data_IF_062021832278
#
_entry.id   IF_062021832278
#
_cell.length_a   1.000
_cell.length_b   1.000
_cell.length_c   1.000
_cell.angle_alpha   90.00
_cell.angle_beta   90.00
_cell.angle_gamma   90.00
#
_symmetry.space_group_name_H-M   'P 1'
#
loop_
_entity.id
_entity.type
_entity.pdbx_description
1 polymer ?
#
# COMPACT_ATOMS: atom_id res chain seq x y z
N UNK A 1 -14.32 7.97 -6.65
CA UNK A 1 -13.25 6.78 -5.62
C UNK A 1 -12.05 7.56 -4.56
N UNK A 2 -12.42 7.03 -3.43
CA UNK A 2 -11.83 7.68 -1.96
C UNK A 2 -10.23 6.85 -1.65
N UNK A 3 -10.14 5.66 -2.15
CA UNK A 3 -8.84 5.24 -1.72
C UNK A 3 -7.81 5.54 -2.56
N UNK A 4 -6.63 5.68 -2.12
CA UNK A 4 -5.15 6.11 -2.83
C UNK A 4 -4.42 4.89 -2.73
N UNK A 5 -3.18 5.10 -3.99
CA UNK A 5 -2.03 4.21 -3.78
C UNK A 5 -1.29 4.31 -2.53
N UNK A 6 -1.10 5.59 -2.20
CA UNK A 6 -0.55 5.28 -0.60
C UNK A 6 -0.90 4.55 0.07
N UNK A 7 -2.36 4.71 0.37
CA UNK A 7 -2.80 4.24 1.74
C UNK A 7 -2.78 2.16 1.40
N UNK A 8 -3.18 1.86 -0.13
CA UNK A 8 -2.74 0.75 0.03
C UNK A 8 -1.03 0.35 0.07
N UNK A 9 -0.24 0.82 -0.20
CA UNK A 9 0.68 0.69 -0.15
C UNK A 9 1.12 0.79 1.59
N UNK A 10 0.48 1.71 2.30
CA UNK A 10 0.71 1.15 3.80
C UNK A 10 0.00 0.23 4.21
N UNK A 11 -1.19 -0.29 3.86
CA UNK A 11 -1.89 -1.49 3.92
C UNK A 11 -0.54 -2.83 3.85
N UNK A 12 0.28 -2.89 2.77
CA UNK A 12 0.55 -3.73 2.76
C UNK A 12 2.03 -3.82 3.16
N UNK A 13 3.10 -2.70 3.32
CA UNK A 13 3.82 -2.59 4.42
C UNK A 13 3.21 -3.24 5.67
N UNK A 14 1.93 -2.45 6.35
CA UNK A 14 1.74 -3.09 7.67
C UNK A 14 1.48 -4.77 8.16
N UNK A 15 0.92 -5.29 6.50
CA UNK A 15 0.67 -6.69 6.75
C UNK A 15 1.99 -7.61 6.60
N UNK A 16 3.10 -6.57 5.91
CA UNK A 16 4.62 -7.20 6.06
C UNK A 16 5.43 -6.90 7.24
N UNK A 17 5.49 -5.94 7.86
CA UNK A 17 6.18 -5.57 8.64
C UNK A 17 5.58 -5.54 10.02
N UNK A 18 4.50 -5.67 10.09
CA UNK A 18 3.67 -6.27 11.47
C UNK A 18 3.55 -5.17 12.33
N UNK A 19 4.06 -4.00 12.15
CA UNK A 19 3.75 -2.71 12.94
C UNK A 19 3.59 -1.47 12.13
N UNK A 20 2.66 -0.39 12.47
CA UNK A 20 2.99 0.82 11.96
C UNK A 20 4.02 1.35 11.48
N UNK A 21 4.66 1.32 12.90
CA UNK A 21 6.05 2.25 13.45
C UNK A 21 7.32 1.81 11.85
N UNK A 22 7.28 0.37 11.66
CA UNK A 22 8.07 -0.53 10.81
C UNK A 22 7.71 0.06 9.18
N UNK A 23 6.14 0.23 9.03
CA UNK A 23 5.58 0.22 8.24
C UNK A 23 6.23 1.85 7.54
N UNK A 24 5.81 2.69 8.51
CA UNK A 24 6.06 4.07 7.73
C UNK A 24 7.25 4.28 7.74
N UNK A 25 8.14 3.86 8.24
CA UNK A 25 9.55 3.52 7.77
C UNK A 25 9.42 2.99 6.23
N UNK A 26 9.61 1.88 6.03
CA UNK A 26 9.39 1.30 4.67
C UNK A 26 8.81 1.87 3.57
N UNK A 27 7.87 2.45 3.95
CA UNK A 27 7.16 3.61 2.99
C UNK A 27 7.74 5.33 2.93
N UNK A 28 8.34 5.35 3.84
CA UNK A 28 8.87 7.25 3.62
C UNK A 28 8.22 7.79 4.54
N UNK A 29 6.97 7.49 5.43
CA UNK A 29 6.07 8.01 5.90
C UNK A 29 6.69 8.74 7.60
N UNK A 30 5.99 9.20 7.81
CA UNK A 30 6.09 9.85 9.55
C UNK A 30 4.83 8.46 9.81
N UNK A 31 4.74 8.09 11.19
CA UNK A 31 4.22 7.18 11.83
C UNK A 31 2.74 7.83 11.92
N UNK A 32 2.56 8.86 11.47
CA UNK A 32 1.28 9.78 11.98
C UNK A 32 0.84 9.58 10.55
N UNK A 33 1.04 10.01 9.68
CA UNK A 33 0.78 10.11 8.12
C UNK A 33 -0.01 8.41 8.22
N UNK A 34 1.46 7.45 8.42
CA UNK A 34 0.87 6.26 7.75
C UNK A 34 -0.19 5.53 8.97
N UNK A 35 -0.53 5.96 9.74
CA UNK A 35 -1.48 5.87 10.70
C UNK A 35 -2.96 6.13 10.09
N UNK A 36 -2.83 6.92 9.44
CA UNK A 36 -3.89 7.89 9.42
C UNK A 36 -4.36 7.85 7.47
N UNK A 37 -3.52 7.21 7.18
CA UNK A 37 -3.80 6.09 5.85
C UNK A 37 -4.28 5.07 5.93
N UNK A 38 -4.15 3.91 7.17
CA UNK A 38 -4.62 3.20 7.04
C UNK A 38 -5.50 2.95 7.91
N UNK A 39 -6.16 3.75 8.70
CA UNK A 39 -7.21 4.37 9.12
C UNK A 39 -8.39 4.99 7.88
N UNK A 40 -8.05 5.97 7.25
CA UNK A 40 -8.49 6.45 6.49
C UNK A 40 -8.81 5.30 5.53
N UNK A 41 -8.33 4.65 4.86
CA UNK A 41 -8.71 3.12 4.21
C UNK A 41 -9.72 1.88 4.79
N UNK A 42 -9.24 1.77 6.10
CA UNK A 42 -10.01 1.08 6.69
C UNK A 42 -12.07 1.64 7.00
N UNK A 43 -11.92 2.77 7.24
CA UNK A 43 -13.30 3.89 7.27
C UNK A 43 -13.69 3.73 5.85
N UNK A 44 -12.88 4.09 4.61
CA UNK A 44 -13.45 3.73 3.77
C UNK A 44 -13.76 2.76 3.04
N UNK A 45 -13.65 1.63 3.21
CA UNK A 45 -13.46 0.43 3.36
C UNK A 45 -14.92 -0.42 4.47
N UNK A 46 -15.04 0.47 5.30
CA UNK A 46 -16.22 -0.02 6.08
C UNK A 46 -15.92 -0.84 7.02
N UNK A 47 -14.31 -1.35 7.33
CA UNK A 47 -14.17 -2.65 8.04
C UNK A 47 -12.69 -2.29 7.99
N UNK A 48 -12.00 -2.95 9.38
CA UNK A 48 -10.85 -3.13 9.50
C UNK A 48 -10.07 -4.48 9.21
N UNK A 49 -8.93 -4.05 8.54
CA UNK A 49 -8.21 -5.26 8.01
C UNK A 49 -7.28 -6.06 9.00
N UNK A 50 -6.93 -5.56 10.01
CA UNK A 50 -5.95 -5.97 11.54
C UNK A 50 -6.44 -6.57 12.36
N UNK A 51 -6.13 -7.58 13.17
CA UNK A 51 -6.16 -7.16 14.83
C UNK A 51 -5.55 -7.07 15.16
N UNK A 52 -5.52 -6.41 16.25
CA UNK A 52 -4.85 -5.90 17.52
C UNK A 52 -4.08 -6.72 18.24
N UNK A 53 -2.75 -7.28 18.29
CA UNK A 53 -2.18 -8.09 19.33
C UNK A 53 -0.93 -7.24 20.03
N UNK A 54 -1.56 -6.27 21.24
CA UNK A 54 -0.46 -5.41 21.78
C UNK A 54 -0.40 -4.23 20.64
N UNK A 55 1.62 -4.18 20.35
CA UNK A 55 1.30 -3.01 19.22
C UNK A 55 1.69 -3.49 18.09
N UNK A 56 1.69 -4.96 18.01
CA UNK A 56 1.37 -5.49 16.70
C UNK A 56 -0.15 -6.31 15.89
N UNK A 57 0.28 -5.82 14.50
CA UNK A 57 -1.01 -5.37 13.63
C UNK A 57 -0.79 -7.03 13.11
N UNK A 58 -2.09 -7.92 12.69
CA UNK A 58 -2.27 -9.11 11.91
C UNK A 58 -3.37 -9.18 11.28
N UNK A 59 -3.08 -9.02 9.75
CA UNK A 59 -4.01 -9.28 8.52
C UNK A 59 -5.36 -10.33 9.57
N UNK A 60 -6.80 -9.63 9.33
CA UNK A 60 -7.73 -10.52 10.48
C UNK A 60 -8.23 -11.05 8.48
N UNK A 61 -9.39 -11.53 9.03
CA UNK A 61 -10.07 -12.33 7.34
C UNK A 61 -9.76 -11.34 5.93
N UNK A 62 -10.57 -10.48 6.37
CA UNK A 62 -11.01 -9.37 5.43
C UNK A 62 -9.47 -8.52 4.88
N UNK A 63 -8.65 -8.20 5.91
CA UNK A 63 -7.56 -8.14 5.09
C UNK A 63 -6.17 -9.33 3.95
N UNK A 64 -6.14 -10.17 5.31
CA UNK A 64 -6.11 -11.91 4.01
C UNK A 64 -6.87 -11.77 2.73
N UNK A 65 -8.17 -11.54 2.76
CA UNK A 65 -8.44 -11.61 1.39
C UNK A 65 -8.10 -10.90 0.17
N UNK A 66 -7.76 -9.35 1.31
CA UNK A 66 -7.52 -8.29 0.38
C UNK A 66 -6.17 -7.87 -0.64
N UNK A 67 -5.51 -8.50 0.76
CA UNK A 67 -3.95 -8.04 0.26
C UNK A 67 -3.44 -8.75 -1.14
N UNK A 68 -3.30 -9.66 -1.43
CA UNK A 68 -3.27 -10.13 -2.91
C UNK A 68 -3.67 -9.07 -3.92
N UNK A 69 -5.18 -8.97 -3.66
CA UNK A 69 -5.71 -7.39 -4.91
C UNK A 69 -4.76 -6.04 -4.88
N UNK A 70 -4.20 -5.77 -3.62
CA UNK A 70 -3.67 -4.50 -3.30
C UNK A 70 -2.36 -4.90 -3.83
N UNK A 71 -1.71 -5.74 -3.55
CA UNK A 71 -0.28 -6.65 -4.05
C UNK A 71 -0.10 -6.37 -5.69
N UNK A 72 -1.60 -7.26 -6.46
CA UNK A 72 -1.79 -6.52 -7.83
C UNK A 72 -1.94 -5.06 -8.02
N UNK A 73 -2.88 -4.55 -7.63
CA UNK A 73 -2.64 -2.80 -7.86
C UNK A 73 -1.58 -2.12 -7.90
N UNK A 74 -0.67 -2.55 -6.77
CA UNK A 74 0.40 -1.77 -6.53
C UNK A 74 1.55 -3.07 -7.53
N UNK A 75 1.78 -3.68 -8.28
CA UNK A 75 2.25 -4.18 -9.51
C UNK A 75 1.83 -3.57 -10.89
N UNK A 76 0.76 -3.38 -10.93
CA UNK A 76 0.64 -2.87 -12.12
C UNK A 76 0.54 -1.24 -12.45
N UNK A 77 1.00 -0.47 -11.49
CA UNK A 77 1.01 0.60 -11.15
C UNK A 77 2.74 0.51 -11.27
N UNK A 78 3.27 -0.33 -10.91
CA UNK A 78 4.90 -0.32 -11.15
C UNK A 78 4.92 -0.85 -13.04
N UNK A 79 4.06 -1.35 -13.17
CA UNK A 79 4.33 -2.00 -14.42
C UNK A 79 3.76 -0.88 -15.43
N UNK A 80 2.99 0.07 -14.94
CA UNK A 80 2.45 0.97 -15.64
C UNK A 80 3.68 2.08 -16.25
N UNK A 81 4.73 2.57 -14.62
CA UNK A 81 6.02 3.61 -14.85
C UNK A 81 6.75 2.74 -15.58
N UNK A 82 7.04 1.47 -15.41
CA UNK A 82 8.28 1.04 -16.57
C UNK A 82 8.17 0.77 -17.90
N UNK A 83 6.59 1.01 -18.11
CA UNK A 83 6.23 0.66 -19.86
C UNK A 83 6.61 2.77 -19.83
N UNK A 84 6.06 3.66 -19.15
CA UNK A 84 6.60 4.69 -19.38
C UNK A 84 7.41 4.75 -19.81
N UNK A 85 8.57 4.64 -18.77
CA UNK A 85 10.03 5.03 -18.91
C UNK A 85 10.58 3.95 -20.29
N UNK A 86 10.07 2.74 -20.50
CA UNK A 86 10.36 2.14 -21.93
C UNK A 86 10.44 2.53 -23.07
N UNK A 87 9.16 3.54 -23.37
CA UNK A 87 9.04 3.88 -24.14
C UNK A 87 9.42 5.57 -24.81
N UNK A 88 9.25 6.34 -23.38
CA UNK A 88 10.30 7.71 -23.27
C UNK A 88 11.73 7.21 -24.05
N UNK A 89 12.19 5.89 -23.92
CA UNK A 89 14.06 5.76 -24.00
C UNK A 89 13.60 5.21 -25.16
N UNK A 90 12.95 4.87 -26.06
CA UNK A 90 12.01 4.54 -27.32
C UNK A 90 12.37 6.19 -28.31
N UNK A 91 11.65 7.18 -27.60
CA UNK A 91 11.06 7.91 -28.40
C UNK A 91 12.58 8.90 -28.57
N UNK A 92 13.16 9.15 -27.00
CA UNK A 92 14.61 9.67 -27.68
C UNK A 92 15.54 9.26 -28.30
N UNK A 93 15.75 7.53 -28.77
CA UNK A 93 16.47 7.38 -30.19
C UNK A 93 15.90 7.59 -31.54
N UNK A 94 14.57 7.39 -31.16
CA UNK A 94 14.44 8.19 -32.81
C UNK A 94 14.39 9.51 -32.83
N UNK A 95 14.79 10.41 -31.81
CA UNK A 95 15.03 11.71 -32.13
C UNK A 95 16.57 11.92 -32.74
#
# INVERSE_FOLDING_TARGET
MRMTLRQLAVFVAVAQEGTVTKASDAVRLTQSAASMALADLEDGLGAPLFDRLGKRLQLNDLGRFLLPQALEILGRCDAFEQAAKGELQSIDLRL
#
